data_IF_491134973490
#
_entry.id   IF_491134973490
#
_cell.length_a   1.000
_cell.length_b   1.000
_cell.length_c   1.000
_cell.angle_alpha   90.00
_cell.angle_beta   90.00
_cell.angle_gamma   90.00
#
_symmetry.space_group_name_H-M   'P 1'
#
loop_
_entity.id
_entity.type
_entity.pdbx_description
1 polymer ?
#
# COMPACT_ATOMS: atom_id res chain seq x y z
N UNK A 1 -1.74 -21.20 -6.04
CA UNK A 1 -1.69 -20.16 -7.35
C UNK A 1 -1.84 -19.01 -6.93
N UNK A 2 -1.20 -18.55 -7.50
CA UNK A 2 -0.51 -16.77 -6.84
C UNK A 2 -2.54 -16.47 -7.06
N UNK A 3 -2.30 -15.60 -5.71
CA UNK A 3 -3.94 -14.77 -5.77
C UNK A 3 -3.59 -13.23 -5.51
N UNK A 4 -4.31 -12.50 -5.76
CA UNK A 4 -4.07 -11.33 -5.76
C UNK A 4 -4.46 -10.05 -4.74
N UNK A 5 -3.54 -9.35 -4.56
CA UNK A 5 -3.65 -8.36 -3.50
C UNK A 5 -3.60 -7.02 -3.96
N UNK A 6 -4.71 -6.13 -3.51
CA UNK A 6 -5.34 -4.86 -4.05
C UNK A 6 -5.16 -3.94 -2.54
N UNK A 7 -4.44 -2.92 -2.62
CA UNK A 7 -3.78 -2.26 -1.54
C UNK A 7 -5.19 -1.15 -1.47
N UNK A 8 -5.71 -0.44 -1.05
CA UNK A 8 -6.60 0.46 -1.43
C UNK A 8 -6.41 2.07 0.49
N UNK A 9 -6.10 3.30 -0.06
CA UNK A 9 -6.14 4.12 0.50
C UNK A 9 -6.79 5.15 0.62
N UNK A 10 -7.08 6.34 1.35
CA UNK A 10 -7.70 7.69 0.89
C UNK A 10 -6.45 8.51 1.50
N UNK A 11 -5.50 9.44 0.23
CA UNK A 11 -4.52 10.34 1.37
C UNK A 11 -5.15 12.04 1.32
N UNK A 12 -4.78 12.55 2.82
CA UNK A 12 -5.67 13.57 3.26
C UNK A 12 -4.18 14.33 3.64
N UNK A 13 -4.65 15.59 3.66
CA UNK A 13 -3.63 16.64 4.13
C UNK A 13 -4.05 16.45 6.04
N UNK A 14 -2.62 16.84 6.89
CA UNK A 14 -2.58 16.46 7.82
C UNK A 14 -3.03 17.99 8.33
N UNK A 15 -3.13 18.60 8.19
CA UNK A 15 -3.34 20.46 8.44
C UNK A 15 -5.32 20.71 8.55
N UNK A 16 -5.73 19.57 7.59
CA UNK A 16 -7.43 19.92 7.41
C UNK A 16 -8.40 18.91 7.34
N UNK A 17 -7.53 17.49 7.07
CA UNK A 17 -7.96 16.09 6.17
C UNK A 17 -8.68 15.84 5.29
N UNK A 18 -8.46 17.68 4.25
CA UNK A 18 -8.91 17.27 2.86
C UNK A 18 -8.31 16.60 2.00
N UNK A 19 -8.81 15.89 0.88
CA UNK A 19 -8.12 14.97 0.27
C UNK A 19 -7.20 15.58 -0.48
N UNK A 20 -6.03 14.78 -0.90
CA UNK A 20 -5.03 14.90 -1.89
C UNK A 20 -5.10 14.29 -3.07
N UNK A 21 -5.77 15.53 -4.22
CA UNK A 21 -5.57 14.81 -5.35
C UNK A 21 -4.42 15.08 -6.06
N UNK A 22 -4.09 13.51 -7.30
CA UNK A 22 -2.47 13.81 -8.07
C UNK A 22 -1.83 13.46 -6.68
N UNK A 23 -1.75 12.87 -6.01
CA UNK A 23 -0.61 12.61 -5.37
C UNK A 23 0.09 11.33 -5.77
N UNK A 24 1.47 11.12 -5.69
CA UNK A 24 1.91 9.94 -6.58
C UNK A 24 1.78 9.09 -5.17
N UNK A 25 1.76 8.00 -5.50
CA UNK A 25 1.81 6.93 -4.31
C UNK A 25 2.68 5.94 -4.74
N UNK A 26 3.94 5.18 -4.03
CA UNK A 26 4.49 4.12 -4.26
C UNK A 26 4.31 3.12 -3.36
N UNK A 27 3.90 1.73 -3.01
CA UNK A 27 3.77 0.37 -2.44
C UNK A 27 4.89 -0.09 -2.46
N UNK A 28 5.05 -0.51 -0.71
CA UNK A 28 6.47 -1.22 -1.17
C UNK A 28 5.87 -2.72 0.31
N UNK A 29 6.48 -3.77 0.21
CA UNK A 29 6.50 -4.82 0.91
C UNK A 29 7.74 -4.13 1.96
N UNK A 30 7.61 -4.80 3.16
CA UNK A 30 8.76 -4.25 4.37
C UNK A 30 9.16 -6.06 4.64
N UNK A 31 10.65 -5.78 3.89
CA UNK A 31 11.33 -6.98 4.23
C UNK A 31 12.48 -6.99 5.29
N UNK A 32 13.23 -7.69 5.61
CA UNK A 32 14.57 -7.28 6.68
C UNK A 32 15.45 -6.87 5.70
N UNK A 33 15.84 -7.13 4.03
CA UNK A 33 17.20 -6.76 3.69
C UNK A 33 16.30 -5.83 2.74
N UNK A 34 15.49 -6.15 1.84
CA UNK A 34 15.51 -5.22 0.75
C UNK A 34 13.60 -4.90 0.23
N UNK A 35 13.67 -3.61 0.49
CA UNK A 35 12.09 -3.72 0.64
C UNK A 35 10.92 -3.89 -0.93
N UNK A 36 10.53 -4.37 -1.14
CA UNK A 36 9.85 -5.09 -2.44
C UNK A 36 8.89 -3.77 -3.03
N UNK A 37 9.01 -3.80 -4.03
CA UNK A 37 8.39 -2.40 -4.88
C UNK A 37 7.02 -3.37 -5.42
N UNK A 38 5.90 -2.67 -4.80
CA UNK A 38 4.72 -3.70 -5.26
C UNK A 38 3.56 -2.95 -6.17
N UNK A 39 4.41 -1.85 -6.67
CA UNK A 39 3.56 -0.61 -7.52
C UNK A 39 3.27 0.39 -7.02
N UNK A 40 2.55 1.24 -8.15
CA UNK A 40 2.57 3.00 -8.14
C UNK A 40 1.13 3.60 -8.37
N UNK A 41 0.44 4.77 -8.26
CA UNK A 41 -0.42 4.90 -8.43
C UNK A 41 -0.82 6.37 -8.18
N UNK A 42 -1.69 7.01 -8.94
CA UNK A 42 -1.87 8.91 -8.95
C UNK A 42 -3.41 8.77 -7.89
N UNK A 43 -3.13 9.72 -6.96
CA UNK A 43 -4.65 9.72 -6.45
C UNK A 43 -5.51 10.53 -7.04
N UNK A 44 -6.97 9.88 -7.11
CA UNK A 44 -7.90 10.54 -7.56
C UNK A 44 -8.51 11.90 -7.16
N UNK A 45 -9.47 12.62 -7.86
CA UNK A 45 -9.99 13.99 -7.27
C UNK A 45 -10.58 13.91 -5.53
N UNK A 46 -10.89 12.87 -5.11
CA UNK A 46 -11.20 12.29 -3.65
C UNK A 46 -9.83 11.81 -2.55
N UNK A 47 -8.86 11.76 -3.17
CA UNK A 47 -7.57 11.32 -2.60
C UNK A 47 -7.49 9.98 -2.64
N UNK A 48 -8.49 9.37 -3.26
CA UNK A 48 -8.23 7.78 -3.45
C UNK A 48 -7.35 7.01 -4.13
N UNK A 49 -6.48 5.74 -4.15
CA UNK A 49 -5.86 5.30 -4.68
C UNK A 49 -5.93 3.60 -4.94
N UNK A 50 -5.46 2.77 -5.65
CA UNK A 50 -6.17 1.42 -5.25
C UNK A 50 -4.66 0.93 -6.33
N UNK A 51 -3.77 0.13 -5.98
CA UNK A 51 -2.83 -1.21 -6.48
C UNK A 51 -3.22 -2.72 -6.47
N UNK A 52 -2.89 -3.23 -7.33
CA UNK A 52 -3.16 -4.56 -7.39
C UNK A 52 -1.57 -5.37 -8.07
N UNK A 53 -1.41 -6.18 -6.80
CA UNK A 53 -0.47 -6.82 -7.54
C UNK A 53 -0.35 -8.13 -6.72
N UNK A 54 0.37 -9.70 -7.56
CA UNK A 54 -0.06 -10.38 -7.18
C UNK A 54 1.28 -11.23 -5.37
N UNK A 55 0.59 -12.17 -4.88
CA UNK A 55 1.58 -12.74 -4.31
C UNK A 55 2.51 -13.50 -4.74
N UNK A 56 3.04 -13.45 -6.04
CA UNK A 56 4.57 -13.37 -6.70
C UNK A 56 5.22 -12.77 -6.32
N UNK A 57 5.01 -11.51 -6.32
CA UNK A 57 5.51 -10.27 -6.09
C UNK A 57 6.22 -9.79 -4.70
N UNK A 58 5.98 -10.45 -3.72
CA UNK A 58 6.46 -10.20 -2.25
C UNK A 58 7.05 -11.94 -1.74
N UNK A 59 6.46 -12.93 -1.72
CA UNK A 59 7.48 -14.16 -1.80
C UNK A 59 8.42 -14.09 -1.67
N UNK A 60 9.23 -13.70 -0.67
CA UNK A 60 10.44 -13.48 -0.30
C UNK A 60 11.01 -14.79 -0.38
N UNK A 61 12.16 -15.44 -0.93
CA UNK A 61 12.80 -16.78 -0.90
C UNK A 61 13.13 -17.53 -0.31
N UNK A 62 13.02 -16.80 1.30
CA UNK A 62 13.84 -17.36 1.93
C UNK A 62 13.11 -18.05 3.01
N UNK A 63 11.81 -18.00 3.36
CA UNK A 63 11.01 -18.74 4.59
C UNK A 63 9.75 -19.56 4.21
N UNK A 64 9.17 -19.44 2.77
CA UNK A 64 8.02 -20.13 2.23
C UNK A 64 6.69 -19.85 3.85
N UNK A 65 6.92 -19.04 4.58
CA UNK A 65 5.94 -18.95 5.60
C UNK A 65 5.31 -17.45 5.53
N UNK A 66 6.24 -16.66 4.81
CA UNK A 66 5.59 -15.01 4.92
C UNK A 66 4.21 -15.21 4.06
N UNK A 67 2.96 -14.82 4.87
CA UNK A 67 1.43 -15.17 4.60
C UNK A 67 1.22 -13.96 3.83
N UNK A 68 1.65 -12.97 3.94
CA UNK A 68 1.17 -11.56 3.61
C UNK A 68 2.12 -10.63 3.63
N UNK A 69 2.02 -9.69 3.25
CA UNK A 69 2.77 -8.35 3.16
C UNK A 69 2.79 -7.30 3.73
N UNK A 70 3.77 -6.87 4.69
CA UNK A 70 3.82 -5.66 5.53
C UNK A 70 4.24 -4.49 4.73
N UNK A 71 2.61 -3.95 4.53
CA UNK A 71 2.41 -2.94 4.03
C UNK A 71 2.93 -1.59 4.00
N UNK A 72 3.54 -0.51 3.36
CA UNK A 72 4.02 0.90 3.76
C UNK A 72 3.65 1.45 2.42
N UNK A 73 3.45 3.10 2.27
CA UNK A 73 3.21 3.60 1.31
C UNK A 73 4.05 5.17 1.49
N UNK A 74 4.80 5.22 0.84
CA UNK A 74 5.46 6.81 0.03
C UNK A 74 4.80 7.38 -0.78
N UNK A 75 4.16 8.63 -0.37
CA UNK A 75 3.16 9.95 -1.11
C UNK A 75 3.98 10.72 -0.98
N UNK A 76 4.01 11.41 -2.40
CA UNK A 76 4.68 12.66 -2.64
C UNK A 76 3.49 13.50 -3.17
N UNK A 77 3.17 14.14 -1.81
CA UNK A 77 2.40 15.57 -1.94
C UNK A 77 2.26 16.46 -3.71
N UNK A 78 1.90 16.61 -4.77
CA UNK A 78 2.02 17.52 -5.89
C UNK A 78 2.22 19.08 -5.52
N UNK A 79 1.51 19.25 -4.53
CA UNK A 79 1.43 20.98 -4.28
C UNK A 79 2.90 21.62 -3.90
N UNK A 80 3.21 20.40 -2.75
CA UNK A 80 5.01 20.47 -2.10
C UNK A 80 6.07 20.06 -2.80
N UNK A 81 5.95 19.01 -3.22
CA UNK A 81 6.83 17.90 -4.19
C UNK A 81 7.44 16.81 -2.89
N UNK A 82 6.76 17.43 -1.10
CA UNK A 82 7.16 16.82 -0.21
C UNK A 82 6.96 15.10 -0.23
N UNK A 83 7.71 14.27 0.05
CA UNK A 83 7.59 12.89 0.06
C UNK A 83 7.01 12.33 1.76
N UNK A 84 5.82 11.82 2.14
CA UNK A 84 5.82 11.42 3.47
C UNK A 84 5.87 9.51 3.47
N UNK A 85 6.27 8.93 4.10
CA UNK A 85 6.64 7.82 4.41
C UNK A 85 5.54 7.55 5.42
N UNK A 86 4.41 6.06 5.02
CA UNK A 86 3.43 5.61 6.36
C UNK A 86 3.73 5.33 7.56
N UNK A 87 3.49 5.02 8.22
CA UNK A 87 3.52 3.67 9.40
C UNK A 87 3.89 2.57 8.15
N UNK A 88 4.10 1.57 8.72
CA UNK A 88 4.14 -0.18 8.12
C UNK A 88 2.70 -0.33 8.95
N UNK A 89 1.79 -1.33 7.87
CA UNK A 89 0.84 -1.81 8.13
C UNK A 89 0.86 -3.27 8.22
N UNK A 90 1.62 -3.69 9.40
CA UNK A 90 1.83 -5.21 9.63
C UNK A 90 0.44 -5.96 9.43
N UNK A 91 0.43 -7.42 9.07
CA UNK A 91 -0.34 -8.04 8.88
C UNK A 91 -1.66 -7.74 9.14
N UNK A 92 -2.23 -6.75 8.04
CA UNK A 92 -3.68 -6.48 7.59
C UNK A 92 -4.69 -7.49 7.59
N UNK A 93 -5.73 -7.27 8.80
CA UNK A 93 -6.38 -8.18 8.74
C UNK A 93 -7.21 -9.26 8.10
N UNK A 94 -6.47 -10.63 8.26
CA UNK A 94 -7.45 -11.60 7.51
C UNK A 94 -7.31 -13.04 7.65
N UNK A 95 -8.08 -13.91 7.42
CA UNK A 95 -7.35 -15.39 7.38
C UNK A 95 -7.78 -15.84 5.83
N UNK A 96 -6.24 -15.68 5.30
CA UNK A 96 -6.22 -16.06 3.40
C UNK A 96 -6.77 -17.70 3.97
N UNK A 97 -7.88 -17.64 3.08
CA UNK A 97 -8.29 -19.15 2.74
C UNK A 97 -7.86 -19.24 1.03
N UNK A 98 -7.63 -20.35 0.87
CA UNK A 98 -6.74 -20.94 -0.42
C UNK A 98 -7.36 -20.54 -1.61
N UNK A 99 -8.82 -19.97 -1.43
CA UNK A 99 -9.92 -19.81 -2.38
C UNK A 99 -10.65 -18.03 -2.78
N UNK A 100 -9.27 -17.79 -1.74
CA UNK A 100 -9.64 -16.19 -1.88
C UNK A 100 -8.78 -15.54 -3.10
N UNK A 101 -9.90 -15.99 -4.48
CA UNK A 101 -9.16 -15.23 -5.51
C UNK A 101 -8.25 -13.97 -5.50
N UNK A 102 -9.01 -12.94 -4.78
CA UNK A 102 -8.51 -11.07 -4.85
C UNK A 102 -8.87 -11.16 -3.30
N UNK A 103 -7.98 -10.29 -2.89
CA UNK A 103 -8.04 -9.54 -1.16
C UNK A 103 -7.49 -7.78 -1.49
N UNK A 104 -8.64 -7.47 -0.24
CA UNK A 104 -8.74 -6.00 -0.39
C UNK A 104 -7.79 -5.28 1.45
N UNK A 105 -6.71 -5.03 0.90
CA UNK A 105 -6.07 -4.40 1.81
C UNK A 105 -6.75 -2.84 2.61
N UNK A 106 -7.17 -2.71 3.03
CA UNK A 106 -7.90 -1.11 3.39
C UNK A 106 -7.00 -0.34 4.62
N UNK A 107 -5.92 0.67 4.36
CA UNK A 107 -4.98 1.32 4.99
C UNK A 107 -5.32 2.11 5.57
N UNK A 108 -7.16 2.63 5.41
CA UNK A 108 -7.49 3.88 5.88
C UNK A 108 -7.26 5.33 5.40
N UNK A 109 -7.00 6.69 5.91
CA UNK A 109 -6.67 7.78 5.85
C UNK A 109 -5.02 7.68 5.66
N UNK A 110 -4.31 8.29 4.85
CA UNK A 110 -2.32 8.38 4.61
C UNK A 110 -2.58 9.87 4.63
N UNK A 111 -1.90 10.43 5.62
CA UNK A 111 -1.97 12.10 6.43
C UNK A 111 -0.74 11.92 5.41
N UNK A 112 -0.64 13.30 5.10
CA UNK A 112 0.40 14.06 4.18
C UNK A 112 0.66 15.61 4.74
N UNK A 113 2.02 16.49 4.34
CA UNK A 113 2.14 17.34 4.99
C UNK A 113 2.30 18.78 3.69
#
# INVERSE_FOLDING_TARGET
>A
MPYKEIVTARVVSRQNHQPVSGAAVRVYDKDLVLDDFLGEATTDADGHFSITFSSDDFQGQVTGFEARPDIFVKVTNPATGKTTKSKVFEELTGSLTRNDAEEIMNLGDVEVD
#
